data_IF_786894022903
#
_entry.id   IF_786894022903
#
_cell.length_a   1.000
_cell.length_b   1.000
_cell.length_c   1.000
_cell.angle_alpha   90.00
_cell.angle_beta   90.00
_cell.angle_gamma   90.00
#
_symmetry.space_group_name_H-M   'P 1'
#
loop_
_entity.id
_entity.type
_entity.pdbx_description
1 polymer ?
#
# COMPACT_ATOMS: atom_id res chain seq x y z
N UNK A 1 20.59 -19.84 -15.08
CA UNK A 1 21.32 -19.23 -13.50
C UNK A 1 20.06 -17.70 -14.02
N UNK A 2 19.53 -17.83 -15.15
CA UNK A 2 18.68 -16.52 -15.57
C UNK A 2 17.72 -16.46 -14.77
N UNK A 3 17.13 -17.33 -14.66
CA UNK A 3 15.53 -17.67 -14.29
C UNK A 3 15.36 -17.08 -12.54
N UNK A 4 16.94 -17.35 -11.36
CA UNK A 4 17.25 -16.85 -10.13
C UNK A 4 17.18 -15.20 -10.29
N UNK A 5 18.01 -14.84 -10.92
CA UNK A 5 18.42 -13.20 -11.00
C UNK A 5 17.24 -12.81 -11.15
N UNK A 6 16.42 -13.17 -12.22
CA UNK A 6 15.07 -12.48 -12.57
C UNK A 6 14.42 -11.81 -11.19
N UNK A 7 13.67 -13.42 -10.89
CA UNK A 7 12.96 -13.61 -9.74
C UNK A 7 13.46 -12.41 -8.97
N UNK A 8 15.16 -12.64 -7.99
CA UNK A 8 15.52 -11.97 -6.92
C UNK A 8 15.82 -10.40 -7.44
N UNK A 9 15.37 -9.88 -8.63
CA UNK A 9 15.51 -8.12 -8.93
C UNK A 9 13.76 -8.36 -8.93
N UNK A 10 12.89 -9.00 -9.28
CA UNK A 10 11.42 -8.67 -9.41
C UNK A 10 10.90 -8.56 -7.50
N UNK A 11 11.67 -9.26 -6.38
CA UNK A 11 11.34 -9.62 -5.36
C UNK A 11 12.11 -8.03 -4.73
N UNK A 12 13.27 -7.90 -5.20
CA UNK A 12 13.66 -6.47 -4.31
C UNK A 12 12.97 -5.21 -4.92
N UNK A 13 12.38 -5.24 -6.32
CA UNK A 13 11.56 -4.26 -6.92
C UNK A 13 10.31 -3.84 -6.38
N UNK A 14 9.57 -5.01 -5.75
CA UNK A 14 8.58 -5.39 -5.04
C UNK A 14 9.10 -4.70 -3.05
N UNK A 15 10.00 -5.01 -2.83
CA UNK A 15 10.50 -4.42 -1.64
C UNK A 15 10.56 -2.99 -1.68
N UNK A 16 11.09 -2.11 -2.40
CA UNK A 16 11.57 -1.17 -2.79
C UNK A 16 10.18 -0.50 -3.00
N UNK A 17 9.44 -0.55 -4.05
CA UNK A 17 8.00 -0.41 -4.53
C UNK A 17 7.39 -0.26 -2.92
N UNK A 18 7.16 -1.23 -1.99
CA UNK A 18 6.36 -0.89 -0.56
C UNK A 18 7.06 -0.04 0.28
N UNK A 19 8.54 -0.01 0.41
CA UNK A 19 9.09 0.84 1.06
C UNK A 19 8.65 2.32 1.07
N UNK A 20 8.54 2.37 -0.28
CA UNK A 20 8.61 4.09 -1.16
C UNK A 20 6.95 4.09 -0.42
N UNK A 21 6.02 3.24 -0.68
CA UNK A 21 4.99 3.76 -0.43
C UNK A 21 4.31 3.31 1.00
N UNK A 22 4.93 2.97 1.75
CA UNK A 22 5.06 2.90 3.83
C UNK A 22 5.77 4.06 3.59
N UNK A 23 6.47 4.89 3.25
CA UNK A 23 6.76 5.98 3.97
C UNK A 23 6.30 7.10 3.53
N UNK A 24 5.68 7.24 3.04
CA UNK A 24 4.55 8.30 1.98
C UNK A 24 3.61 7.71 3.04
N UNK A 25 3.16 7.05 3.29
CA UNK A 25 1.73 6.74 4.27
C UNK A 25 1.92 6.59 5.65
N UNK A 26 3.18 6.22 6.32
CA UNK A 26 3.60 6.72 7.62
C UNK A 26 3.47 8.27 7.84
N UNK A 27 4.18 9.02 6.71
CA UNK A 27 4.73 10.04 6.74
C UNK A 27 2.86 11.07 6.80
N UNK A 28 1.85 10.58 5.85
CA UNK A 28 0.61 11.42 6.09
C UNK A 28 -0.10 10.67 7.22
N UNK A 29 0.64 9.80 7.59
CA UNK A 29 -0.64 9.08 9.19
C UNK A 29 -0.19 10.04 10.44
N UNK A 30 1.41 10.32 10.11
CA UNK A 30 2.35 11.20 11.13
C UNK A 30 1.75 12.55 11.51
N UNK A 31 1.54 13.25 9.62
CA UNK A 31 1.11 14.85 10.30
C UNK A 31 -0.49 14.57 10.06
N UNK A 32 -1.40 13.84 9.89
CA UNK A 32 -3.09 13.44 10.01
C UNK A 32 -2.35 13.46 11.89
N UNK A 33 -2.02 12.69 12.71
CA UNK A 33 -2.07 12.85 13.98
C UNK A 33 -2.25 13.64 14.74
N UNK A 34 -0.79 14.70 14.55
CA UNK A 34 -0.54 16.09 15.18
C UNK A 34 -1.52 17.00 14.63
N UNK A 35 -2.05 16.90 13.38
CA UNK A 35 -3.25 17.47 13.48
C UNK A 35 -4.25 17.24 14.53
N UNK A 36 -4.90 16.74 14.23
CA UNK A 36 -5.99 15.74 14.93
C UNK A 36 -6.19 16.34 16.40
N UNK A 37 -4.91 16.15 17.14
CA UNK A 37 -4.75 16.48 18.40
C UNK A 37 -4.76 17.89 18.40
N UNK A 38 -3.85 18.53 17.84
CA UNK A 38 -4.33 20.45 17.86
C UNK A 38 -5.34 20.65 17.47
N UNK A 39 -6.44 19.85 16.98
CA UNK A 39 -7.89 20.70 17.17
C UNK A 39 -8.42 20.04 18.09
N UNK A 40 -8.15 18.93 19.05
CA UNK A 40 -8.70 18.62 19.86
C UNK A 40 -8.42 19.70 21.18
N UNK A 41 -7.50 20.37 21.14
CA UNK A 41 -6.80 20.86 22.07
C UNK A 41 -7.43 22.25 21.67
N UNK A 42 -8.17 22.61 20.39
CA UNK A 42 -8.61 23.99 20.09
C UNK A 42 -7.61 25.22 19.58
N UNK A 43 -6.49 24.60 18.51
CA UNK A 43 -5.61 25.24 18.15
C UNK A 43 -6.23 25.82 16.85
N UNK A 44 -6.82 25.00 16.42
CA UNK A 44 -7.67 25.72 15.25
C UNK A 44 -8.64 26.45 15.25
N UNK A 45 -9.14 26.87 16.65
CA UNK A 45 -9.56 28.65 16.60
C UNK A 45 -8.66 29.87 17.30
N UNK A 46 -7.43 28.98 17.77
CA UNK A 46 -6.12 29.83 17.71
C UNK A 46 -5.42 30.33 16.71
N UNK A 47 -4.72 29.06 16.09
CA UNK A 47 -4.14 29.72 14.96
C UNK A 47 -4.32 28.61 13.62
N UNK A 48 -5.76 28.72 12.76
CA UNK A 48 -5.52 27.53 11.77
C UNK A 48 -5.21 27.50 11.09
N UNK A 49 -3.94 28.52 10.56
CA UNK A 49 -2.57 29.04 9.37
C UNK A 49 -1.72 27.72 10.03
N UNK A 50 -1.52 27.41 11.19
CA UNK A 50 -0.52 26.60 11.42
C UNK A 50 -0.54 25.46 11.17
N UNK A 51 -1.86 24.70 11.15
CA UNK A 51 -2.27 23.70 10.98
C UNK A 51 -2.21 22.88 9.36
N UNK A 52 -2.37 24.30 8.74
CA UNK A 52 -2.10 23.80 7.22
C UNK A 52 -0.71 24.21 6.65
N UNK A 53 -0.18 24.21 7.31
CA UNK A 53 1.23 24.43 7.25
C UNK A 53 2.27 23.23 8.01
N UNK A 54 1.34 22.45 8.98
CA UNK A 54 2.29 20.92 9.12
C UNK A 54 2.03 20.01 8.06
N UNK A 55 2.90 19.31 7.91
CA UNK A 55 3.26 18.38 6.63
C UNK A 55 3.63 18.90 5.15
N UNK A 56 3.36 20.64 4.81
CA UNK A 56 4.12 21.16 3.87
C UNK A 56 4.59 21.70 4.09
N UNK A 57 4.74 22.29 4.82
CA UNK A 57 6.38 23.31 5.46
C UNK A 57 7.17 23.14 6.59
N UNK A 58 5.95 22.69 7.51
CA UNK A 58 6.54 22.39 9.05
C UNK A 58 6.52 21.15 9.31
N UNK A 59 7.27 20.60 9.02
CA UNK A 59 7.83 18.91 9.44
C UNK A 59 7.18 18.31 10.53
N UNK A 60 6.15 17.55 10.64
CA UNK A 60 5.26 17.16 11.97
C UNK A 60 6.15 16.83 13.18
N UNK A 61 7.54 15.98 12.72
CA UNK A 61 8.31 15.56 13.61
C UNK A 61 9.14 17.03 14.34
N UNK A 62 8.93 18.17 13.95
CA UNK A 62 9.33 19.67 14.34
C UNK A 62 8.76 19.82 15.59
N UNK A 63 8.42 19.19 16.76
CA UNK A 63 7.67 19.53 17.89
C UNK A 63 8.19 21.20 18.26
N UNK A 64 9.43 21.80 18.35
CA UNK A 64 9.86 22.72 18.73
C UNK A 64 8.91 23.53 18.11
N UNK A 65 9.45 23.54 16.94
CA UNK A 65 8.81 24.61 15.67
C UNK A 65 7.28 24.66 16.03
N UNK A 66 6.41 23.50 15.95
CA UNK A 66 5.03 23.59 16.27
C UNK A 66 4.73 24.52 17.43
N UNK A 67 5.69 24.13 18.52
CA UNK A 67 5.08 24.55 19.60
C UNK A 67 5.78 26.26 20.09
N UNK A 68 6.89 26.37 19.66
CA UNK A 68 7.00 27.95 19.35
C UNK A 68 5.93 28.84 18.78
N UNK A 69 5.68 28.32 17.30
CA UNK A 69 4.29 28.85 16.61
C UNK A 69 3.27 28.87 17.57
N UNK A 70 2.63 27.94 18.28
CA UNK A 70 1.45 27.85 19.11
C UNK A 70 1.59 29.13 20.22
N UNK A 71 3.26 29.01 20.98
CA UNK A 71 3.06 30.05 22.29
C UNK A 71 3.25 30.94 21.69
N UNK A 72 4.01 31.40 20.27
CA UNK A 72 4.03 32.77 19.95
C UNK A 72 2.91 33.37 19.79
N UNK A 73 1.67 32.63 19.05
CA UNK A 73 0.52 33.00 19.32
C UNK A 73 -0.70 33.26 20.05
N UNK A 74 -0.53 32.47 21.15
CA UNK A 74 -0.87 32.54 22.20
C UNK A 74 -0.58 33.61 23.22
N UNK A 75 0.88 33.90 23.14
CA UNK A 75 1.10 35.14 24.05
C UNK A 75 0.49 36.24 22.92
N UNK A 76 0.48 36.19 21.67
CA UNK A 76 -0.07 37.57 21.18
C UNK A 76 -1.09 37.88 21.17
N UNK A 77 -2.30 36.55 21.09
CA UNK A 77 -3.52 36.72 21.42
C UNK A 77 -4.04 36.75 23.00
N UNK A 78 -3.53 36.04 23.79
CA UNK A 78 -4.02 35.95 24.99
C UNK A 78 -3.52 36.49 26.16
N UNK A 79 -2.43 37.68 25.72
CA UNK A 79 -1.78 38.49 27.01
C UNK A 79 -2.13 39.95 26.38
N UNK A 80 -2.87 39.73 25.58
CA UNK A 80 -3.18 41.70 25.31
C UNK A 80 -4.22 41.89 26.97
N UNK A 81 -3.83 43.47 27.04
CA UNK A 81 -5.15 44.12 27.84
C UNK A 81 -6.45 44.22 27.61
N UNK A 82 -6.40 44.55 26.42
CA UNK A 82 -8.00 44.82 25.55
C UNK A 82 -8.50 43.66 24.69
N UNK A 83 -9.45 42.78 25.16
CA UNK A 83 -9.48 41.56 24.69
C UNK A 83 -11.27 41.80 24.32
N UNK A 84 -12.02 40.99 23.47
CA UNK A 84 -12.84 40.42 23.64
C UNK A 84 -13.58 39.99 24.17
N UNK A 85 -14.79 39.22 23.91
CA UNK A 85 -15.57 38.21 25.11
C UNK A 85 -15.06 36.70 24.55
N UNK A 86 -14.89 37.08 22.81
CA UNK A 86 -14.35 35.72 22.42
C UNK A 86 -13.18 35.45 22.26
N UNK A 87 -12.35 36.45 22.30
CA UNK A 87 -10.52 36.01 23.10
C UNK A 87 -10.82 35.34 24.20
N UNK A 88 -11.87 36.44 24.93
CA UNK A 88 -10.98 35.89 26.59
C UNK A 88 -11.20 34.48 26.88
N UNK A 89 -12.82 33.53 25.91
CA UNK A 89 -13.25 32.38 26.08
C UNK A 89 -12.12 31.61 25.48
N UNK A 90 -11.42 31.97 24.32
CA UNK A 90 -10.99 31.23 22.88
C UNK A 90 -9.64 30.86 23.91
N UNK A 91 -8.95 31.95 24.84
CA UNK A 91 -7.88 32.00 25.36
C UNK A 91 -8.30 31.14 26.66
N UNK A 92 -9.35 30.95 27.66
CA UNK A 92 -9.85 30.18 28.70
C UNK A 92 -9.75 28.66 28.12
N UNK A 93 -10.33 28.15 27.07
CA UNK A 93 -10.26 26.71 26.46
C UNK A 93 -8.60 26.46 26.05
N UNK A 94 -8.24 27.02 25.54
CA UNK A 94 -6.51 26.81 25.69
C UNK A 94 -5.99 26.48 26.91
N UNK A 95 -6.21 27.23 27.58
CA UNK A 95 -5.51 27.42 28.97
C UNK A 95 -6.13 25.98 29.33
N UNK A 96 -7.13 25.64 29.56
CA UNK A 96 -7.99 24.11 29.75
C UNK A 96 -7.47 23.02 28.92
N UNK A 97 -7.16 23.03 27.56
CA UNK A 97 -6.84 22.19 27.13
C UNK A 97 -5.61 21.37 26.96
N UNK A 98 -4.87 23.03 27.48
CA UNK A 98 -2.86 22.61 27.54
C UNK A 98 -2.75 22.19 29.03
N UNK A 99 -3.87 21.79 29.96
CA UNK A 99 -3.89 21.94 31.03
C UNK A 99 -2.76 22.85 32.15
N UNK A 100 -3.00 24.08 31.52
CA UNK A 100 -1.94 25.20 32.27
C UNK A 100 -3.17 26.02 33.36
N UNK A 101 -5.04 25.38 33.58
CA UNK A 101 -5.62 25.27 34.24
C UNK A 101 -6.71 23.60 34.34
N UNK A 102 -6.47 23.17 35.89
CA UNK A 102 -7.43 22.20 35.51
C UNK A 102 -8.83 21.89 36.65
N UNK A 103 -9.04 23.66 37.17
CA UNK A 103 -10.22 23.26 37.75
C UNK A 103 -11.46 24.95 37.36
N UNK A 104 -12.51 24.04 37.58
CA UNK A 104 -13.48 24.85 36.63
C UNK A 104 -14.30 25.49 38.53
N UNK A 105 -14.63 27.06 38.18
CA UNK A 105 -15.28 27.13 39.77
C UNK A 105 -13.96 27.83 40.11
N UNK A 106 -14.71 28.49 41.39
CA UNK A 106 -14.20 29.11 42.90
C UNK A 106 -12.69 28.91 43.31
N UNK A 107 -12.23 28.13 42.93
CA UNK A 107 -10.84 27.19 43.10
C UNK A 107 -9.97 26.76 41.82
N UNK A 108 -9.71 27.58 41.13
CA UNK A 108 -8.96 28.02 39.59
C UNK A 108 -7.56 26.80 40.26
N UNK A 109 -6.75 25.49 39.93
CA UNK A 109 -5.80 25.03 40.29
C UNK A 109 -4.77 25.62 39.08
N UNK A 110 -3.98 26.09 39.42
CA UNK A 110 -2.72 26.47 38.13
C UNK A 110 -2.00 25.73 37.62
N UNK A 111 -2.13 25.24 36.61
CA UNK A 111 -1.01 24.05 36.09
C UNK A 111 0.45 24.70 35.67
N UNK A 112 1.02 24.00 35.22
CA UNK A 112 2.70 24.95 33.77
C UNK A 112 2.09 26.21 33.52
N UNK A 113 3.10 27.22 33.53
CA UNK A 113 3.08 28.07 32.81
C UNK A 113 2.99 27.71 31.22
N UNK A 114 2.34 28.69 30.32
CA UNK A 114 2.19 28.48 28.80
C UNK A 114 3.91 28.22 28.23
N UNK A 115 4.84 28.69 28.40
CA UNK A 115 6.10 28.56 28.14
C UNK A 115 6.45 26.77 28.58
N UNK A 116 5.73 25.91 28.97
CA UNK A 116 6.15 25.08 29.48
C UNK A 116 5.21 23.66 28.70
N UNK A 117 3.84 23.84 29.56
CA UNK A 117 2.54 23.18 28.92
C UNK A 117 2.52 22.99 27.45
N UNK A 118 2.86 24.31 26.56
CA UNK A 118 2.51 24.25 25.29
C UNK A 118 3.85 23.23 24.89
N UNK A 119 4.64 23.58 24.57
CA UNK A 119 6.04 22.52 24.49
C UNK A 119 5.87 21.12 25.36
N UNK A 120 5.62 20.94 25.96
CA UNK A 120 5.33 19.34 26.97
C UNK A 120 4.52 18.86 26.43
N UNK A 121 3.50 19.27 26.16
CA UNK A 121 1.86 18.42 25.20
C UNK A 121 2.11 18.56 23.55
N UNK A 122 3.13 19.31 23.00
CA UNK A 122 3.46 19.29 21.60
C UNK A 122 4.41 18.22 21.39
N UNK A 123 5.02 18.00 22.33
CA UNK A 123 6.54 16.71 22.52
C UNK A 123 5.45 15.59 22.76
N UNK A 124 4.92 15.61 23.28
CA UNK A 124 3.98 14.23 23.68
C UNK A 124 2.99 13.94 22.14
N UNK A 125 2.56 14.96 21.66
CA UNK A 125 1.85 14.51 20.50
C UNK A 125 2.40 14.07 19.22
N UNK A 126 3.94 14.85 19.12
CA UNK A 126 4.62 14.61 18.28
C UNK A 126 5.73 13.24 18.56
N UNK A 127 5.67 12.76 19.59
CA UNK A 127 6.48 11.30 19.79
C UNK A 127 4.89 10.33 19.57
N UNK A 128 4.10 10.65 19.78
CA UNK A 128 2.61 10.16 19.58
C UNK A 128 2.59 9.85 17.75
N UNK A 129 2.99 10.75 17.33
CA UNK A 129 2.65 10.44 16.02
C UNK A 129 3.58 10.32 15.32
N UNK A 130 4.95 9.77 15.75
CA UNK A 130 5.99 9.05 15.60
C UNK A 130 6.10 7.53 15.59
N UNK A 131 5.11 7.12 16.77
CA UNK A 131 4.51 5.88 16.53
C UNK A 131 3.66 5.80 15.80
N UNK A 132 2.38 6.02 15.34
CA UNK A 132 1.89 6.27 14.70
C UNK A 132 2.09 5.84 12.84
N UNK A 133 3.39 6.69 12.67
CA UNK A 133 3.78 6.56 11.49
C UNK A 133 4.61 5.78 11.30
N UNK A 134 5.25 5.13 12.33
CA UNK A 134 6.06 3.65 11.53
C UNK A 134 5.23 2.69 11.69
N UNK A 135 4.14 2.95 12.32
CA UNK A 135 3.32 1.22 12.56
C UNK A 135 2.61 1.43 11.31
N UNK A 136 2.37 2.74 10.54
CA UNK A 136 1.81 2.57 9.24
C UNK A 136 2.65 2.50 8.25
N UNK A 137 4.16 2.92 8.34
CA UNK A 137 4.90 2.58 7.27
C UNK A 137 5.45 1.28 6.67
N UNK A 138 5.28 0.25 8.45
CA UNK A 138 5.65 -0.93 8.61
C UNK A 138 4.17 -1.85 7.66
N UNK A 139 3.07 -1.21 8.21
CA UNK A 139 2.12 -2.21 7.88
C UNK A 139 1.52 -2.09 6.04
N UNK A 140 1.91 -0.67 5.54
CA UNK A 140 2.05 -0.49 4.22
C UNK A 140 3.01 -0.89 3.35
N UNK A 141 4.46 -1.05 4.00
CA UNK A 141 5.25 -1.83 2.66
C UNK A 141 5.14 -3.10 3.01
N UNK A 142 4.76 -3.59 4.26
CA UNK A 142 4.54 -4.88 4.15
C UNK A 142 3.22 -5.72 3.35
N UNK A 143 2.17 -4.95 3.39
CA UNK A 143 0.88 -5.08 2.51
C UNK A 143 1.03 -4.84 1.06
N UNK A 144 1.99 -3.67 0.42
CA UNK A 144 2.41 -3.47 -0.94
C UNK A 144 3.49 -4.71 -1.23
N UNK A 145 4.32 -4.66 -0.59
CA UNK A 145 5.66 -5.73 -0.91
C UNK A 145 4.75 -7.44 -1.17
N UNK A 146 3.70 -7.42 -0.28
CA UNK A 146 3.22 -9.05 -0.44
C UNK A 146 2.29 -8.89 -1.80
N UNK A 147 1.01 -7.60 -2.15
CA UNK A 147 0.35 -7.77 -2.98
C UNK A 147 1.35 -7.97 -4.46
N UNK A 148 2.57 -7.13 -4.60
CA UNK A 148 3.13 -7.17 -5.62
C UNK A 148 3.83 -8.67 -5.95
N UNK A 149 4.49 -9.54 -4.96
CA UNK A 149 4.69 -10.74 -4.68
C UNK A 149 3.09 -11.87 -5.45
N UNK A 150 2.44 -11.46 -4.81
CA UNK A 150 1.60 -12.49 -5.38
C UNK A 150 0.68 -12.00 -6.43
N UNK A 151 1.03 -11.02 -6.96
CA UNK A 151 0.59 -10.48 -8.53
C UNK A 151 1.63 -10.94 -9.20
N UNK A 152 3.05 -11.06 -9.27
CA UNK A 152 3.76 -11.60 -9.77
C UNK A 152 4.12 -13.09 -10.30
N UNK A 153 3.52 -13.52 -8.85
CA UNK A 153 3.24 -15.10 -8.62
C UNK A 153 2.16 -15.69 -9.95
N UNK A 154 1.00 -15.19 -9.90
CA UNK A 154 -0.09 -14.96 -10.43
C UNK A 154 0.25 -15.02 -12.28
N UNK A 155 0.56 -13.71 -12.69
CA UNK A 155 1.18 -13.23 -13.92
C UNK A 155 2.31 -14.96 -14.56
N UNK A 156 2.98 -15.17 -13.50
CA UNK A 156 3.75 -15.81 -13.94
C UNK A 156 3.41 -17.53 -13.80
N UNK A 157 2.28 -17.65 -13.35
CA UNK A 157 1.28 -18.85 -13.20
C UNK A 157 0.46 -19.06 -14.52
N UNK A 158 -0.25 -18.11 -14.90
CA UNK A 158 -1.33 -17.35 -15.87
C UNK A 158 0.25 -17.87 -17.09
N UNK A 159 0.99 -17.08 -16.88
CA UNK A 159 1.83 -17.21 -18.16
C UNK A 159 2.39 -18.64 -18.56
N UNK A 160 2.78 -19.14 -17.12
CA UNK A 160 3.29 -20.67 -17.38
C UNK A 160 1.91 -21.91 -18.31
N UNK A 161 1.07 -21.93 -17.43
CA UNK A 161 -0.31 -22.11 -17.75
C UNK A 161 -0.71 -22.22 -19.33
N UNK A 162 -0.92 -20.71 -20.00
CA UNK A 162 -0.49 -20.91 -21.53
C UNK A 162 0.07 -21.26 -21.96
N UNK A 163 1.55 -21.05 -21.69
CA UNK A 163 2.56 -21.94 -22.39
C UNK A 163 2.13 -23.56 -22.63
N UNK A 164 2.12 -24.33 -21.19
CA UNK A 164 2.08 -25.25 -21.42
C UNK A 164 0.61 -26.01 -21.84
N UNK A 165 -0.47 -25.33 -21.93
CA UNK A 165 -1.52 -25.30 -22.81
C UNK A 165 -1.43 -25.39 -23.90
N UNK A 166 -0.58 -24.32 -24.87
CA UNK A 166 -0.13 -24.30 -26.21
C UNK A 166 0.55 -25.94 -26.81
N UNK A 167 1.85 -25.78 -25.50
CA UNK A 167 2.51 -26.92 -26.26
C UNK A 167 1.69 -28.32 -25.94
N UNK A 168 0.92 -28.55 -25.18
CA UNK A 168 -0.14 -29.44 -25.20
C UNK A 168 -1.26 -29.35 -26.59
N UNK A 169 -1.27 -28.44 -27.08
CA UNK A 169 -2.32 -28.13 -27.68
C UNK A 169 -1.49 -28.79 -29.39
N UNK A 170 -0.49 -28.53 -29.20
CA UNK A 170 0.75 -28.67 -30.26
C UNK A 170 1.11 -30.04 -30.64
N UNK A 171 1.69 -31.25 -29.49
CA UNK A 171 1.43 -31.86 -29.35
C UNK A 171 0.11 -32.83 -29.68
N UNK A 172 -0.79 -32.63 -29.27
CA UNK A 172 -2.37 -33.03 -29.48
C UNK A 172 -2.34 -33.08 -31.11
N UNK A 173 -2.06 -31.76 -31.53
CA UNK A 173 -2.35 -31.93 -32.85
C UNK A 173 -1.54 -32.84 -34.11
N UNK A 174 -0.15 -32.81 -33.41
CA UNK A 174 0.46 -33.71 -34.21
C UNK A 174 -0.10 -35.38 -33.92
N UNK A 175 -0.59 -35.70 -32.97
CA UNK A 175 -0.70 -36.75 -32.67
C UNK A 175 -2.31 -37.43 -33.13
N UNK A 176 -2.94 -36.48 -34.10
CA UNK A 176 -4.18 -36.26 -34.56
C UNK A 176 -3.87 -36.27 -36.51
N UNK A 177 -3.07 -36.18 -36.58
CA UNK A 177 -2.49 -35.80 -37.90
C UNK A 177 -1.52 -37.23 -38.27
N UNK A 178 -0.81 -37.92 -37.07
CA UNK A 178 0.22 -39.38 -37.40
C UNK A 178 -0.99 -40.18 -37.46
N UNK A 179 -1.73 -40.06 -36.42
CA UNK A 179 -3.18 -41.15 -36.47
C UNK A 179 -4.19 -41.11 -37.54
N UNK A 180 -4.26 -39.77 -38.68
CA UNK A 180 -5.05 -39.86 -39.37
C UNK A 180 -4.40 -40.27 -41.06
N UNK A 181 -3.16 -40.39 -41.09
CA UNK A 181 -2.19 -40.31 -42.04
C UNK A 181 -2.23 -42.13 -41.92
N UNK A 182 -1.51 -42.81 -40.43
CA UNK A 182 -1.57 -44.28 -40.37
C UNK A 182 -2.90 -44.76 -40.91
N UNK A 183 -4.16 -44.07 -40.35
CA UNK A 183 -5.16 -44.94 -41.01
C UNK A 183 -5.72 -45.34 -42.01
N UNK A 184 -4.98 -43.76 -42.90
CA UNK A 184 -5.27 -43.80 -44.54
C UNK A 184 -4.22 -44.99 -45.38
N UNK A 185 -2.90 -45.15 -45.06
CA UNK A 185 -1.99 -46.42 -44.95
C UNK A 185 -2.51 -47.55 -44.72
N UNK A 186 -3.32 -47.46 -43.99
CA UNK A 186 -4.22 -48.97 -43.33
C UNK A 186 -5.22 -49.05 -44.35
N UNK A 187 -5.88 -48.15 -44.93
CA UNK A 187 -7.12 -48.54 -45.71
C UNK A 187 -6.48 -48.83 -47.04
N UNK A 188 -5.56 -48.18 -47.04
CA UNK A 188 -4.60 -48.28 -48.69
C UNK A 188 -4.46 -49.40 -49.11
N UNK A 189 -3.69 -49.98 -47.41
CA UNK A 189 -3.17 -51.31 -47.52
C UNK A 189 -4.15 -52.48 -47.59
N UNK A 190 -5.38 -52.53 -47.20
CA UNK A 190 -6.83 -53.49 -46.97
C UNK A 190 -6.78 -53.50 -48.40
N UNK A 191 -7.38 -52.50 -48.90
CA UNK A 191 -7.91 -52.10 -50.29
C UNK A 191 -6.58 -52.92 -51.31
N UNK A 192 -5.67 -53.32 -51.17
CA UNK A 192 -4.50 -53.18 -52.20
C UNK A 192 -4.58 -54.87 -51.87
N UNK A 193 -4.57 -55.50 -50.62
CA UNK A 193 -4.41 -56.73 -50.33
C UNK A 193 -6.03 -57.88 -50.87
N UNK A 194 -7.11 -56.92 -50.72
CA UNK A 194 -7.74 -57.30 -51.69
C UNK A 194 -7.76 -57.47 -53.09
N UNK A 195 -7.21 -56.82 -53.67
CA UNK A 195 -7.15 -56.36 -55.46
C UNK A 195 -6.01 -57.58 -55.51
N UNK A 196 -5.44 -57.71 -54.69
CA UNK A 196 -4.34 -59.10 -55.31
C UNK A 196 -4.56 -60.33 -54.90
N UNK A 197 -5.51 -60.99 -54.02
CA UNK A 197 -6.59 -62.06 -53.73
C UNK A 197 -7.34 -62.21 -54.80
N UNK A 198 -8.21 -61.21 -55.59
CA UNK A 198 -8.64 -61.24 -56.90
C UNK A 198 -8.35 -61.74 -58.06
N UNK A 199 -6.97 -61.06 -57.91
CA UNK A 199 -6.51 -61.52 -59.16
C UNK A 199 -5.62 -63.14 -59.02
N UNK A 200 -5.25 -63.53 -57.94
CA UNK A 200 -4.65 -64.82 -57.98
C UNK A 200 -5.89 -65.63 -58.05
N UNK A 201 -7.64 -65.46 -57.67
CA UNK A 201 -8.50 -66.29 -58.01
C UNK A 201 -8.55 -66.35 -59.13
N UNK A 202 -8.77 -65.55 -60.00
CA UNK A 202 -8.71 -65.34 -61.14
C UNK A 202 -7.96 -66.12 -62.47
N UNK A 203 -6.63 -66.38 -62.22
CA UNK A 203 -5.69 -66.40 -62.71
C UNK A 203 -5.35 -68.40 -62.42
N UNK A 204 -6.05 -68.79 -61.51
CA UNK A 204 -6.51 -70.34 -60.98
C UNK A 204 -7.68 -70.58 -61.77
N UNK A 205 -8.84 -69.74 -62.05
CA UNK A 205 -9.72 -70.23 -62.92
C UNK A 205 -9.50 -70.26 -64.50
N UNK A 206 -8.69 -70.38 -64.90
CA UNK A 206 -7.77 -70.68 -66.65
C UNK A 206 -7.21 -71.28 -66.44
N UNK A 207 -6.73 -72.16 -65.27
CA UNK A 207 -6.13 -73.51 -65.86
C UNK A 207 -7.07 -74.66 -65.14
N UNK A 208 -7.99 -75.08 -66.17
CA UNK A 208 -8.94 -76.22 -66.73
C UNK A 208 -8.48 -76.84 -68.32
#
# INVERSE_FOLDING_TARGET
>A
MWKTTEIAAATKAAIAAGESAGKIAGEAAGVAKVIARLEELRVDILYPKLLKSIGDTIPYTNAEEIANSILGKFNATCNLSTKSIITEDMCQRINFTFGMRTGLGGRVTYGPPPAKAIPDTVSEIVEGAKVVAESTKTQVATAKTAALETAQKGAIEAASMQLYTTIAYSILAILIIVLKKKKKINIKYQIYIHIIQKKKKKNKKHII
#
